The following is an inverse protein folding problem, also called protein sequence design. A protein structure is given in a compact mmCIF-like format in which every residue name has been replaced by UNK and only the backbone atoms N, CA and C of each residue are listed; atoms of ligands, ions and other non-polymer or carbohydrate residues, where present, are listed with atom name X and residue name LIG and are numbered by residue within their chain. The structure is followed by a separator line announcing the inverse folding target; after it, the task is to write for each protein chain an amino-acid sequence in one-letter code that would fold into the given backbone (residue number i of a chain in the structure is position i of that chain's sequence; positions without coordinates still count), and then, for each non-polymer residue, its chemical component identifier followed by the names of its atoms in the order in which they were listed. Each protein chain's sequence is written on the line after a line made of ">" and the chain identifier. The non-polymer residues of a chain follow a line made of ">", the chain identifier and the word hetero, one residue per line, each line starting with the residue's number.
data_IF_476282701802
#
_entry.id   IF_476282701802
#
_cell.length_a   1.000
_cell.length_b   1.000
_cell.length_c   1.000
_cell.angle_alpha   90.00
_cell.angle_beta   90.00
_cell.angle_gamma   90.00
#
_symmetry.space_group_name_H-M   'P 1'
#
loop_
_entity.id
_entity.type
_entity.pdbx_description
1 polymer ?
#
# COMPACT_ATOMS: atom_id res chain seq x y z
N UNK A 1 4.22 -22.26 2.62
CA UNK A 1 3.13 -21.19 2.45
C UNK A 1 3.90 -19.95 3.25
N UNK A 2 3.68 -18.99 2.38
CA UNK A 2 3.35 -17.85 3.40
C UNK A 2 2.56 -17.32 4.14
N UNK A 3 2.54 -16.33 4.63
CA UNK A 3 1.75 -15.79 5.74
C UNK A 3 0.52 -14.89 4.88
N UNK A 4 1.23 -14.42 4.12
CA UNK A 4 0.41 -13.39 2.99
C UNK A 4 -0.25 -14.58 1.91
N UNK A 5 0.23 -15.56 1.68
CA UNK A 5 -0.75 -16.71 1.09
C UNK A 5 -1.50 -16.99 1.52
N UNK A 6 -1.62 -17.43 3.17
CA UNK A 6 -2.78 -17.55 3.82
C UNK A 6 -3.56 -16.51 4.14
N UNK A 7 -3.30 -15.22 4.16
CA UNK A 7 -3.97 -14.02 4.24
C UNK A 7 -5.06 -14.33 2.90
N UNK A 8 -4.18 -14.16 1.69
CA UNK A 8 -4.90 -14.04 0.29
C UNK A 8 -6.24 -15.45 0.17
N UNK A 9 -5.82 -16.47 0.55
CA UNK A 9 -6.94 -17.37 0.53
C UNK A 9 -7.76 -17.22 1.31
N UNK A 10 -7.74 -16.71 2.40
CA UNK A 10 -8.36 -16.64 3.68
C UNK A 10 -9.50 -15.48 3.00
N UNK A 11 -8.99 -14.61 2.64
CA UNK A 11 -10.08 -13.26 2.19
C UNK A 11 -10.84 -13.51 0.98
N UNK A 12 -9.92 -14.51 -0.04
CA UNK A 12 -11.02 -15.04 -1.09
C UNK A 12 -12.11 -16.16 -1.05
N UNK A 13 -11.77 -16.62 -0.23
CA UNK A 13 -12.71 -17.65 0.25
C UNK A 13 -14.05 -17.41 0.77
N UNK A 14 -13.75 -16.41 1.66
CA UNK A 14 -14.66 -15.19 2.63
C UNK A 14 -15.17 -14.18 1.68
N UNK A 15 -14.91 -14.26 0.12
CA UNK A 15 -15.12 -12.80 -0.25
C UNK A 15 -14.90 -11.42 0.67
N UNK A 16 -13.82 -11.19 1.29
CA UNK A 16 -14.13 -10.16 2.12
C UNK A 16 -12.72 -9.24 1.97
N UNK A 17 -12.40 -8.25 2.04
CA UNK A 17 -10.83 -7.63 1.96
C UNK A 17 -10.57 -7.69 3.17
N UNK A 18 -9.21 -8.14 3.55
CA UNK A 18 -8.21 -7.91 4.75
C UNK A 18 -8.19 -6.49 5.28
N UNK A 19 -8.70 -7.00 6.50
CA UNK A 19 -8.24 -5.61 7.50
C UNK A 19 -7.21 -6.46 8.41
N UNK A 20 -6.12 -5.75 8.81
CA UNK A 20 -5.21 -6.09 9.45
C UNK A 20 -4.94 -6.05 10.68
N UNK A 21 -4.89 -6.74 11.74
CA UNK A 21 -5.32 -7.09 13.59
C UNK A 21 -3.83 -6.66 13.49
N UNK A 22 -2.96 -6.42 13.33
CA UNK A 22 -1.85 -6.06 13.64
C UNK A 22 -1.71 -4.69 13.50
N UNK A 23 -2.01 -3.53 12.20
CA UNK A 23 -1.93 -2.53 12.09
C UNK A 23 -3.57 -2.10 11.63
N UNK A 24 -4.55 -2.01 12.61
CA UNK A 24 -5.93 -1.50 12.59
C UNK A 24 -5.68 0.00 11.76
N UNK A 25 -7.14 0.36 11.17
CA UNK A 25 -7.44 1.09 10.08
C UNK A 25 -7.74 2.14 11.59
N UNK A 26 -7.37 3.18 12.45
CA UNK A 26 -7.55 3.53 13.66
C UNK A 26 -6.48 4.82 13.77
N UNK A 27 -7.18 5.56 14.41
CA UNK A 27 -6.40 7.16 14.55
C UNK A 27 -4.75 6.65 15.40
N UNK A 28 -4.80 5.45 16.50
CA UNK A 28 -3.51 5.49 16.98
C UNK A 28 -2.79 4.59 16.53
N UNK A 29 -3.28 4.01 15.06
CA UNK A 29 -1.86 3.69 13.75
C UNK A 29 -0.69 4.89 13.48
N UNK A 30 -1.32 5.89 13.77
CA UNK A 30 -0.50 7.03 12.78
C UNK A 30 -0.25 7.80 14.14
N UNK A 31 -0.65 7.81 14.81
CA UNK A 31 0.33 8.49 16.21
C UNK A 31 0.00 7.57 17.73
N UNK A 32 1.33 7.51 18.19
CA UNK A 32 1.51 6.75 19.08
C UNK A 32 1.75 7.10 20.61
N UNK A 33 1.48 8.77 21.01
CA UNK A 33 1.47 9.54 21.83
C UNK A 33 1.51 10.74 22.28
N UNK A 34 0.69 11.28 20.55
CA UNK A 34 0.16 12.24 20.84
C UNK A 34 -1.34 12.25 20.24
N UNK A 35 -2.07 12.95 20.82
CA UNK A 35 -3.30 13.63 20.47
C UNK A 35 -3.61 14.31 18.77
N UNK A 36 -3.39 13.68 17.82
CA UNK A 36 -3.68 13.67 16.62
C UNK A 36 -4.27 15.07 16.16
N UNK A 37 -3.58 15.97 15.11
CA UNK A 37 -4.71 17.35 15.26
C UNK A 37 -5.79 17.03 14.16
N UNK A 38 -6.03 16.12 13.98
CA UNK A 38 -6.84 15.95 12.88
C UNK A 38 -7.51 14.61 12.89
N UNK A 39 -8.68 14.25 12.55
CA UNK A 39 -9.52 12.94 12.09
C UNK A 39 -9.20 12.77 11.15
N UNK A 40 -8.83 11.38 11.27
CA UNK A 40 -8.49 10.79 9.62
C UNK A 40 -10.07 9.63 9.17
N UNK A 41 -10.47 9.90 8.08
CA UNK A 41 -11.08 8.96 7.18
C UNK A 41 -9.94 7.63 6.32
N UNK A 42 -10.12 6.03 6.81
CA UNK A 42 -9.16 5.54 6.23
C UNK A 42 -10.18 4.86 4.70
N UNK A 43 -9.50 5.24 3.44
CA UNK A 43 -10.22 4.97 2.43
C UNK A 43 -9.41 3.81 1.38
N UNK A 44 -10.40 2.50 1.11
CA UNK A 44 -9.08 2.16 0.04
C UNK A 44 -8.99 2.58 -1.18
N UNK A 45 -7.83 2.57 -1.97
CA UNK A 45 -8.01 2.83 -3.48
C UNK A 45 -8.40 2.72 -4.50
N UNK A 46 -9.59 2.16 -4.23
CA UNK A 46 -10.83 1.50 -5.17
C UNK A 46 -12.01 3.09 -4.72
N UNK A 47 -11.68 3.72 -3.63
CA UNK A 47 -12.61 4.37 -2.89
C UNK A 47 -12.09 5.75 -2.96
N UNK A 48 -11.18 5.98 -3.45
CA UNK A 48 -9.95 7.29 -4.05
C UNK A 48 -9.74 7.59 -5.24
N UNK A 49 -10.25 6.84 -6.44
CA UNK A 49 -9.84 6.89 -7.83
C UNK A 49 -10.89 5.59 -8.32
N UNK A 50 -11.37 5.74 -9.58
CA UNK A 50 -12.11 5.10 -9.92
C UNK A 50 -10.77 3.79 -10.67
N UNK A 51 -10.01 3.66 -11.01
CA UNK A 51 -9.07 2.98 -11.76
C UNK A 51 -7.72 3.02 -11.17
N UNK A 52 -7.33 2.27 -9.79
CA UNK A 52 -6.29 2.76 -8.90
C UNK A 52 -5.32 1.24 -9.67
N UNK A 53 -3.89 1.74 -9.73
CA UNK A 53 -2.96 1.24 -10.28
C UNK A 53 -1.77 0.67 -9.36
N UNK A 54 -1.25 -0.26 -9.42
CA UNK A 54 0.01 -0.24 -8.32
C UNK A 54 1.28 0.22 -8.24
N UNK A 55 1.26 0.01 -9.39
CA UNK A 55 3.04 0.81 -10.17
C UNK A 55 2.40 1.11 -11.51
N UNK A 56 2.59 1.88 -12.04
CA UNK A 56 2.56 2.71 -13.40
C UNK A 56 4.41 2.91 -14.17
N UNK A 57 4.54 1.64 -14.86
CA UNK A 57 6.57 1.81 -14.94
C UNK A 57 6.45 2.30 -16.44
N UNK A 58 5.44 3.37 -16.96
CA UNK A 58 5.20 3.62 -18.03
C UNK A 58 5.50 5.11 -18.39
N UNK A 59 5.89 5.71 -17.30
CA UNK A 59 6.65 7.09 -17.06
C UNK A 59 7.93 7.41 -16.50
N UNK A 60 8.96 7.47 -17.53
CA UNK A 60 10.41 7.91 -16.90
C UNK A 60 10.91 8.72 -15.61
N UNK A 61 9.52 9.49 -15.08
CA UNK A 61 9.27 10.12 -13.68
C UNK A 61 8.57 9.16 -12.64
N UNK A 62 9.47 9.06 -11.98
CA UNK A 62 8.70 8.11 -10.37
C UNK A 62 8.28 9.65 -9.95
N UNK A 63 6.92 10.21 -10.19
CA UNK A 63 6.52 11.51 -9.09
C UNK A 63 6.27 11.15 -7.70
N UNK A 64 7.38 10.93 -6.85
CA UNK A 64 6.41 11.14 -5.17
C UNK A 64 6.58 12.58 -4.41
N UNK A 65 5.49 12.88 -4.27
CA UNK A 65 5.39 14.17 -3.26
C UNK A 65 4.89 13.55 -1.81
N UNK A 66 5.92 14.11 -0.96
CA UNK A 66 5.57 14.02 0.36
C UNK A 66 4.19 14.56 0.54
N UNK A 67 3.46 13.93 1.56
CA UNK A 67 2.47 14.69 1.99
C UNK A 67 2.37 14.92 3.28
N UNK A 68 0.99 15.87 3.95
CA UNK A 68 1.35 16.82 4.69
C UNK A 68 2.31 16.30 6.03
N UNK A 69 1.68 14.91 6.41
CA UNK A 69 2.60 13.89 7.75
C UNK A 69 3.40 12.97 6.60
N UNK A 70 4.50 13.42 5.53
CA UNK A 70 5.11 12.89 4.71
C UNK A 70 6.38 12.63 5.30
N UNK A 71 6.85 11.46 5.83
CA UNK A 71 8.66 11.97 5.77
C UNK A 71 9.70 11.99 4.58
N UNK A 72 10.35 13.23 4.34
CA UNK A 72 10.85 13.79 3.29
C UNK A 72 11.91 12.53 2.89
N UNK A 73 12.56 12.00 3.97
CA UNK A 73 13.89 11.36 3.81
C UNK A 73 13.55 9.92 3.27
N UNK A 74 12.07 9.45 3.10
CA UNK A 74 11.53 8.64 3.39
C UNK A 74 11.25 8.41 1.70
N UNK A 75 10.80 9.39 1.40
CA UNK A 75 10.51 9.97 0.02
C UNK A 75 11.65 9.54 -0.93
N UNK A 76 12.91 10.61 -0.24
CA UNK A 76 14.04 10.32 -1.02
C UNK A 76 14.75 9.14 -1.04
N UNK A 77 14.87 8.36 -0.11
CA UNK A 77 15.13 7.11 -0.32
C UNK A 77 14.38 6.45 -1.68
N UNK A 78 13.01 6.27 -1.12
CA UNK A 78 11.97 5.53 -2.45
C UNK A 78 12.19 6.04 -3.95
N UNK A 79 12.59 7.03 -4.38
CA UNK A 79 13.20 7.86 -4.81
C UNK A 79 14.47 7.35 -5.66
N UNK A 80 15.58 6.93 -4.90
CA UNK A 80 16.44 6.65 -4.80
C UNK A 80 16.63 5.04 -5.59
N UNK A 81 15.64 3.98 -4.83
CA UNK A 81 15.09 2.76 -5.03
C UNK A 81 15.02 2.42 -6.14
N UNK A 82 14.16 3.13 -6.59
CA UNK A 82 13.65 3.40 -7.91
C UNK A 82 14.40 3.07 -8.95
N UNK A 83 15.47 3.99 -9.13
CA UNK A 83 16.40 3.68 -10.29
C UNK A 83 16.97 2.75 -10.29
N UNK A 84 17.28 1.82 -9.24
CA UNK A 84 17.52 0.51 -9.50
C UNK A 84 16.58 -0.65 -9.68
N UNK A 85 15.45 -0.66 -10.66
CA UNK A 85 14.79 -1.92 -10.87
C UNK A 85 14.71 -2.94 -10.21
N UNK A 86 15.89 -3.34 -10.08
CA UNK A 86 16.21 -4.80 -9.84
C UNK A 86 16.10 -4.97 -8.13
N UNK A 87 16.82 -3.64 -7.59
CA UNK A 87 16.55 -3.35 -6.14
C UNK A 87 14.70 -3.55 -5.78
N UNK A 88 14.22 -2.11 -6.76
CA UNK A 88 12.82 -2.07 -6.20
C UNK A 88 12.32 -2.90 -6.12
N UNK A 89 12.55 -4.08 -7.13
CA UNK A 89 11.24 -5.10 -7.23
C UNK A 89 11.59 -6.43 -6.57
N UNK A 90 12.71 -6.54 -5.35
CA UNK A 90 12.75 -6.94 -4.04
C UNK A 90 12.34 -6.27 -3.01
N UNK A 91 12.10 -5.03 -3.17
CA UNK A 91 11.08 -4.53 -1.68
C UNK A 91 9.97 -4.04 -2.42
N UNK A 92 9.34 -4.29 -3.69
CA UNK A 92 8.19 -3.78 -4.20
C UNK A 92 7.71 -5.10 -5.25
N UNK A 93 7.19 -6.16 -4.44
CA UNK A 93 6.63 -7.42 -5.79
C UNK A 93 5.83 -6.68 -6.81
N UNK A 94 5.76 -7.12 -7.96
CA UNK A 94 5.62 -6.69 -9.31
C UNK A 94 4.37 -7.10 -9.63
N UNK A 95 3.96 -8.60 -9.14
CA UNK A 95 2.88 -9.55 -9.07
C UNK A 95 1.58 -8.93 -8.38
N UNK A 96 1.58 -7.48 -8.08
CA UNK A 96 0.94 -6.93 -7.08
C UNK A 96 -0.21 -5.86 -7.81
N UNK A 97 -1.40 -6.11 -7.81
CA UNK A 97 -2.53 -5.19 -8.57
C UNK A 97 -3.57 -5.02 -7.62
N UNK A 98 -4.69 -3.99 -7.86
CA UNK A 98 -6.07 -4.08 -7.64
C UNK A 98 -7.07 -4.66 -8.42
N UNK A 99 -6.73 -5.34 -9.15
CA UNK A 99 -7.74 -5.98 -9.90
C UNK A 99 -8.78 -7.20 -9.54
N UNK A 100 -9.28 -7.54 -9.94
CA UNK A 100 -10.46 -8.61 -9.54
C UNK A 100 -9.51 -10.09 -9.97
N UNK A 101 -9.37 -9.84 -11.49
CA UNK A 101 -8.61 -10.91 -12.65
C UNK A 101 -7.33 -10.98 -11.78
N UNK A 102 -6.47 -10.33 -10.67
CA UNK A 102 -5.27 -10.86 -10.16
C UNK A 102 -5.95 -11.16 -9.05
N UNK A 103 -6.93 -11.57 -8.58
CA UNK A 103 -7.24 -11.91 -6.66
C UNK A 103 -7.34 -10.71 -5.58
N UNK A 104 -6.90 -9.43 -6.49
CA UNK A 104 -6.77 -8.14 -4.96
C UNK A 104 -8.08 -8.89 -4.06
N UNK A 105 -7.85 -8.89 -2.69
CA UNK A 105 -8.33 -9.29 -1.45
C UNK A 105 -8.09 -7.98 -0.05
N UNK A 106 -7.36 -6.87 -0.85
CA UNK A 106 -7.17 -6.05 0.53
C UNK A 106 -5.82 -6.10 0.66
N UNK A 107 -4.86 -6.89 0.21
CA UNK A 107 -3.45 -6.96 0.68
C UNK A 107 -2.57 -7.10 -0.18
N UNK A 108 -1.38 -6.43 0.51
CA UNK A 108 0.17 -6.14 -0.33
C UNK A 108 0.78 -6.61 0.85
N UNK A 109 2.31 -6.77 0.04
CA UNK A 109 3.47 -7.97 0.90
C UNK A 109 4.72 -6.83 0.19
#
# INVERSE_FOLDING_TARGET
>A
MSEWERIKRQCQGKRELYEDPDFAAVQTSVFYHQAPPFTFTWLRPQDLVQNPTFIRDEHTQFDLTPGKLGDRWLVSCLGCLQLAKGLFYRVVPADQAFSNKSGYCGAFR
#
